data_IF_165528587979
#
_entry.id   IF_165528587979
#
_cell.length_a   1.000
_cell.length_b   1.000
_cell.length_c   1.000
_cell.angle_alpha   90.00
_cell.angle_beta   90.00
_cell.angle_gamma   90.00
#
_symmetry.space_group_name_H-M   'P 1'
#
loop_
_entity.id
_entity.type
_entity.pdbx_description
1 polymer ?
#
# COMPACT_ATOMS: atom_id res chain seq x y z
N UNK A 1 7.63 10.27 21.24
CA UNK A 1 7.16 8.89 20.45
C UNK A 1 6.83 8.00 21.20
N UNK A 2 7.25 8.06 22.24
CA UNK A 2 6.59 6.52 22.85
C UNK A 2 5.15 6.99 23.60
N UNK A 3 4.70 8.48 23.56
CA UNK A 3 3.63 9.31 23.54
C UNK A 3 2.27 8.44 22.62
N UNK A 4 2.77 8.78 21.69
CA UNK A 4 2.23 8.03 19.87
C UNK A 4 1.62 6.71 20.01
N UNK A 5 3.05 5.88 20.47
CA UNK A 5 2.32 4.67 20.73
C UNK A 5 1.57 4.83 21.13
N UNK A 6 1.86 4.80 22.90
CA UNK A 6 0.66 4.36 23.84
C UNK A 6 -0.50 4.73 23.33
N UNK A 7 -0.88 6.17 22.46
CA UNK A 7 -2.12 6.11 22.13
C UNK A 7 -2.47 5.52 21.04
N UNK A 8 -1.83 4.86 19.84
CA UNK A 8 -1.75 4.01 19.05
C UNK A 8 -2.65 2.77 20.12
N UNK A 9 -2.18 2.27 20.67
CA UNK A 9 -2.10 0.69 21.56
C UNK A 9 -3.36 1.09 22.91
N UNK A 10 -3.63 1.80 23.12
CA UNK A 10 -4.74 2.50 23.67
C UNK A 10 -5.88 2.43 22.94
N UNK A 11 -6.20 2.81 21.12
CA UNK A 11 -7.16 2.65 20.36
C UNK A 11 -7.50 1.01 19.97
N UNK A 12 -6.75 0.74 19.85
CA UNK A 12 -6.04 -0.86 19.50
C UNK A 12 -6.82 -1.79 20.71
N UNK A 13 -6.43 -1.47 21.90
CA UNK A 13 -6.81 -1.87 23.12
C UNK A 13 -8.51 -1.98 23.30
N UNK A 14 -9.32 -0.95 22.90
CA UNK A 14 -10.73 -1.26 22.85
C UNK A 14 -11.31 -1.88 21.88
N UNK A 15 -12.41 -2.72 22.76
CA UNK A 15 -13.02 -4.40 22.14
C UNK A 15 -13.67 -3.64 21.18
N UNK A 16 -14.53 -2.61 21.14
CA UNK A 16 -15.32 -1.57 20.01
C UNK A 16 -14.62 -0.68 18.90
N UNK A 17 -13.36 -0.62 19.30
CA UNK A 17 -12.34 0.04 18.27
C UNK A 17 -11.36 -0.61 17.28
N UNK A 18 -10.84 -0.16 16.83
CA UNK A 18 -9.47 -0.72 15.58
C UNK A 18 -8.94 -1.88 16.16
N UNK A 19 -9.17 -3.30 15.49
CA UNK A 19 -8.63 -4.07 15.98
C UNK A 19 -6.93 -4.60 16.14
N UNK A 20 -6.54 -3.68 15.24
CA UNK A 20 -5.21 -3.76 15.03
C UNK A 20 -4.74 -2.62 13.60
N UNK A 21 -3.51 -2.19 13.92
CA UNK A 21 -2.87 -1.02 13.04
C UNK A 21 -1.02 -1.28 12.83
N UNK A 22 -0.77 -1.07 11.74
CA UNK A 22 0.52 -0.76 11.65
C UNK A 22 0.93 0.33 11.06
N UNK A 23 2.22 1.36 11.29
CA UNK A 23 2.16 2.99 11.48
C UNK A 23 3.56 2.66 11.11
N UNK A 24 4.33 3.21 10.19
CA UNK A 24 5.98 3.19 9.43
C UNK A 24 5.76 4.77 9.08
N UNK A 25 6.99 5.77 9.64
CA UNK A 25 6.90 6.81 8.65
C UNK A 25 8.59 6.76 8.49
N UNK A 26 9.12 7.39 7.04
CA UNK A 26 10.64 7.32 6.48
C UNK A 26 10.90 8.55 6.37
N UNK A 27 12.22 9.10 6.47
CA UNK A 27 12.37 10.86 6.34
C UNK A 27 12.98 10.31 4.88
N UNK A 28 13.06 11.65 3.88
CA UNK A 28 13.75 11.96 2.59
C UNK A 28 14.65 10.97 2.62
N UNK A 29 15.63 10.48 2.78
CA UNK A 29 16.02 9.55 2.53
C UNK A 29 16.34 8.20 2.77
N UNK A 30 14.98 7.64 2.81
CA UNK A 30 14.21 6.50 3.02
C UNK A 30 14.48 5.79 4.62
N UNK A 31 15.19 6.63 5.32
CA UNK A 31 15.49 5.99 6.81
C UNK A 31 14.12 5.50 7.71
N UNK A 32 13.74 4.50 8.22
CA UNK A 32 12.83 4.45 9.18
C UNK A 32 12.76 5.00 9.98
N UNK A 33 12.18 5.92 10.65
CA UNK A 33 12.12 7.21 11.89
C UNK A 33 10.48 6.66 12.50
N UNK A 34 9.62 6.34 12.35
CA UNK A 34 8.90 5.58 13.38
C UNK A 34 8.68 4.07 12.77
N UNK A 35 8.59 3.54 13.70
CA UNK A 35 7.30 1.79 13.46
C UNK A 35 6.41 1.71 14.63
N UNK A 36 5.00 0.90 14.51
CA UNK A 36 4.76 0.71 15.63
C UNK A 36 3.45 -0.36 15.21
N UNK A 37 3.58 -1.77 15.40
CA UNK A 37 2.60 -2.59 15.36
C UNK A 37 1.87 -3.02 16.19
N UNK A 38 0.63 -2.66 16.54
CA UNK A 38 -0.53 -2.51 17.93
C UNK A 38 -2.10 -3.73 17.40
N UNK A 39 -1.97 -3.81 18.48
CA UNK A 39 -3.66 -4.75 18.48
C UNK A 39 -3.25 -5.92 18.07
N UNK A 40 -4.44 -6.51 17.23
CA UNK A 40 -4.44 -8.15 16.54
C UNK A 40 -4.88 -8.10 15.01
N UNK A 41 -4.74 -9.10 14.51
CA UNK A 41 -5.22 -8.93 12.54
C UNK A 41 -6.68 -9.15 12.39
N UNK A 42 -7.20 -9.33 13.27
CA UNK A 42 -8.88 -8.90 13.36
C UNK A 42 -9.73 -9.12 14.11
N UNK A 43 -10.94 -8.57 13.70
CA UNK A 43 -12.02 -8.78 15.20
C UNK A 43 -12.07 -10.29 15.08
N UNK A 44 -11.97 -10.75 16.54
CA UNK A 44 -12.16 -12.28 16.94
C UNK A 44 -10.52 -13.03 16.78
N UNK A 45 -9.76 -12.33 16.57
CA UNK A 45 -8.27 -12.88 16.07
C UNK A 45 -7.83 -13.21 17.69
N UNK A 46 -6.66 -13.99 17.60
CA UNK A 46 -5.83 -13.25 18.82
C UNK A 46 -4.54 -13.42 18.26
N UNK A 47 -4.47 -13.81 17.20
CA UNK A 47 -2.84 -13.40 16.46
C UNK A 47 -2.18 -11.59 16.65
N UNK A 48 -1.48 -11.35 16.98
CA UNK A 48 -0.88 -10.20 16.99
C UNK A 48 -0.41 -9.32 15.89
N UNK A 49 -0.51 -8.27 15.90
CA UNK A 49 -0.42 -7.68 14.10
C UNK A 49 1.40 -7.25 14.57
N UNK A 50 1.77 -7.47 13.57
CA UNK A 50 2.98 -7.35 13.65
C UNK A 50 3.66 -6.46 11.93
N UNK A 51 4.58 -5.85 12.35
CA UNK A 51 5.43 -5.39 10.69
C UNK A 51 5.19 -6.22 9.72
N UNK A 52 5.14 -6.87 9.66
CA UNK A 52 5.50 -8.53 8.74
C UNK A 52 3.68 -9.06 8.03
N UNK A 53 2.94 -8.25 8.63
CA UNK A 53 1.63 -8.93 8.73
C UNK A 53 0.96 -8.15 7.31
N UNK A 54 0.36 -9.32 6.60
CA UNK A 54 0.22 -8.85 5.31
C UNK A 54 -1.25 -8.41 5.19
N UNK A 55 -1.09 -7.00 4.59
CA UNK A 55 -2.86 -6.65 4.45
C UNK A 55 -3.27 -6.53 3.07
N UNK A 56 -4.49 -6.39 2.71
CA UNK A 56 -5.19 -6.32 1.58
C UNK A 56 -5.93 -4.94 1.38
N UNK A 57 -4.41 -4.06 0.87
CA UNK A 57 -4.50 -2.68 0.35
C UNK A 57 -5.57 -2.29 -0.37
N UNK A 58 -6.27 -2.81 -1.17
CA UNK A 58 -7.17 -2.57 -2.40
C UNK A 58 -6.73 -1.66 -3.35
N UNK A 59 -7.54 -0.58 -3.56
CA UNK A 59 -7.22 0.78 -3.98
C UNK A 59 -6.02 1.64 -3.94
N UNK A 60 -5.10 1.44 -3.00
CA UNK A 60 -3.83 2.35 -2.45
C UNK A 60 -2.73 1.20 -3.52
N UNK A 61 -3.00 -0.07 -4.07
CA UNK A 61 -2.58 -0.59 -4.86
C UNK A 61 -2.14 0.25 -6.11
N UNK A 62 -3.39 1.19 -6.49
CA UNK A 62 -3.29 2.12 -7.71
C UNK A 62 -1.86 3.04 -7.50
N UNK A 63 -1.60 3.36 -6.21
CA UNK A 63 -0.47 4.55 -6.28
C UNK A 63 1.02 3.63 -6.42
N UNK A 64 1.21 2.33 -5.79
CA UNK A 64 1.78 1.86 -6.25
C UNK A 64 2.46 1.43 -7.57
N UNK A 65 1.35 1.47 -8.49
CA UNK A 65 1.25 1.10 -9.72
C UNK A 65 1.45 2.39 -10.63
N UNK A 66 0.93 3.51 -10.32
CA UNK A 66 1.21 4.81 -10.57
C UNK A 66 2.90 4.98 -10.60
N UNK A 67 3.35 4.94 -9.02
CA UNK A 67 4.83 4.98 -9.24
C UNK A 67 5.41 4.78 -9.93
N UNK A 68 5.47 3.00 -10.41
CA UNK A 68 5.54 2.01 -11.35
C UNK A 68 6.46 2.33 -12.18
N UNK A 69 4.81 2.97 -13.06
CA UNK A 69 4.92 3.77 -14.25
C UNK A 69 5.61 4.39 -14.53
N UNK A 70 5.53 6.04 -13.62
CA UNK A 70 6.37 6.92 -13.48
C UNK A 70 7.98 7.16 -13.73
N UNK A 71 8.40 5.57 -13.39
CA UNK A 71 9.81 5.25 -13.35
C UNK A 71 10.00 4.63 -14.64
N UNK A 72 9.16 3.99 -15.39
CA UNK A 72 9.24 3.71 -17.06
C UNK A 72 9.44 4.74 -17.44
N UNK A 73 8.55 5.89 -17.13
CA UNK A 73 8.53 7.13 -18.27
C UNK A 73 9.78 7.89 -17.79
N UNK A 74 10.61 7.72 -16.19
CA UNK A 74 11.91 8.54 -16.62
C UNK A 74 13.06 7.76 -17.12
N UNK A 75 12.91 6.55 -17.64
CA UNK A 75 13.74 5.67 -17.91
C UNK A 75 13.45 5.71 -19.52
N UNK A 76 12.49 6.60 -20.29
CA UNK A 76 12.10 6.88 -21.95
C UNK A 76 11.87 5.26 -22.02
N UNK A 77 11.42 4.67 -21.10
CA UNK A 77 10.27 3.11 -21.62
C UNK A 77 8.66 3.53 -21.75
N UNK A 78 8.59 4.25 -21.17
CA UNK A 78 7.09 4.56 -21.51
C UNK A 78 7.32 6.17 -21.75
N UNK A 79 5.80 6.72 -22.71
CA UNK A 79 5.44 7.93 -22.53
C UNK A 79 4.12 8.36 -22.27
N UNK A 80 3.45 8.91 -21.36
CA UNK A 80 2.46 9.43 -20.92
C UNK A 80 1.09 9.68 -21.59
N UNK A 81 1.63 10.45 -23.19
CA UNK A 81 0.80 10.76 -24.10
C UNK A 81 0.51 9.71 -25.64
N UNK A 82 1.22 8.64 -25.15
CA UNK A 82 1.99 7.53 -26.46
C UNK A 82 0.77 6.34 -26.20
N UNK A 83 -0.14 6.48 -26.75
CA UNK A 83 -1.21 5.25 -26.81
C UNK A 83 -0.71 3.87 -27.57
N UNK A 84 0.17 4.19 -28.55
CA UNK A 84 0.46 3.27 -29.27
C UNK A 84 1.96 2.64 -29.07
N UNK A 85 2.74 3.30 -27.70
CA UNK A 85 3.87 2.90 -27.73
C UNK A 85 3.12 2.11 -26.45
N UNK A 86 1.90 2.30 -25.81
CA UNK A 86 1.24 1.21 -24.69
C UNK A 86 1.04 0.02 -25.67
N UNK A 87 0.19 0.03 -26.63
CA UNK A 87 -0.13 -0.92 -27.37
C UNK A 87 0.96 -2.29 -27.79
N UNK A 88 1.92 -1.61 -28.35
CA UNK A 88 2.96 -2.18 -28.21
C UNK A 88 3.77 -3.13 -27.72
N UNK A 89 3.97 -2.50 -26.23
CA UNK A 89 4.57 -2.56 -24.75
C UNK A 89 3.06 -4.12 -24.72
N UNK A 90 2.30 -3.67 -24.30
CA UNK A 90 1.25 -4.50 -24.10
C UNK A 90 0.01 -4.18 -24.58
N UNK A 91 -0.02 -4.81 -25.23
CA UNK A 91 -1.40 -5.25 -26.17
C UNK A 91 -2.98 -5.73 -25.48
N UNK A 92 -3.23 -4.52 -25.19
CA UNK A 92 -4.53 -4.54 -24.66
C UNK A 92 -6.20 -4.77 -25.12
N UNK A 93 -5.56 -3.85 -26.71
CA UNK A 93 -7.01 -3.73 -27.57
C UNK A 93 -7.58 -4.94 -27.94
N UNK A 94 -7.40 -6.36 -27.75
CA UNK A 94 -7.31 -7.27 -28.16
C UNK A 94 -8.16 -7.99 -27.11
N UNK A 95 -8.22 -7.45 -25.93
CA UNK A 95 -8.64 -7.62 -24.59
C UNK A 95 -10.08 -7.10 -24.66
N UNK A 96 -10.54 -6.18 -25.68
CA UNK A 96 -12.05 -5.52 -24.76
C UNK A 96 -12.52 -6.10 -25.82
N UNK A 97 -12.29 -5.96 -27.40
CA UNK A 97 -13.38 -6.69 -28.34
C UNK A 97 -14.35 -7.95 -28.11
N UNK A 98 -13.99 -8.53 -27.10
CA UNK A 98 -14.66 -9.66 -26.71
C UNK A 98 -15.94 -9.50 -25.50
N UNK A 99 -15.93 -8.32 -25.37
CA UNK A 99 -17.10 -8.18 -23.84
C UNK A 99 -18.42 -7.51 -24.83
N UNK A 100 -18.96 -7.79 -25.85
CA UNK A 100 -20.31 -7.55 -26.89
C UNK A 100 -21.02 -8.70 -26.56
#
# INVERSE_FOLDING_TARGET
>A
MDDLKQQIDAVTADPEGIPGTVYCAVNKNGELIFQHASGVIGKGKQEKMTMDTVFWIASCTKMVTGIACMQLVEQGKLALDDGDLVEKIAPVSGLVEDRQ
#
